data_IF_746875869416
#
_entry.id   IF_746875869416
#
_cell.length_a   1.000
_cell.length_b   1.000
_cell.length_c   1.000
_cell.angle_alpha   90.00
_cell.angle_beta   90.00
_cell.angle_gamma   90.00
#
_symmetry.space_group_name_H-M   'P 1'
#
loop_
_entity.id
_entity.type
_entity.pdbx_description
1 polymer ?
#
# COMPACT_ATOMS: atom_id res chain seq x y z
N UNK A 1 23.05 -0.44 8.00
CA UNK A 1 22.69 0.39 7.36
C UNK A 1 21.32 -0.29 6.62
N UNK A 2 19.84 0.06 6.93
CA UNK A 2 19.00 -0.54 6.12
C UNK A 2 18.65 0.46 5.12
N UNK A 3 18.84 -0.62 4.22
CA UNK A 3 18.40 -0.34 2.38
C UNK A 3 17.22 -0.56 1.91
N UNK A 4 16.63 0.65 1.71
CA UNK A 4 15.27 0.23 0.73
C UNK A 4 14.81 -0.55 -0.50
N UNK A 5 14.70 -1.48 -0.32
CA UNK A 5 14.05 -2.59 -1.43
C UNK A 5 12.72 -1.88 -2.30
N UNK A 6 12.67 -1.77 -3.52
CA UNK A 6 12.12 -1.50 -4.63
C UNK A 6 11.61 -2.17 -4.86
N UNK A 7 9.82 -2.86 -5.11
CA UNK A 7 9.89 -3.92 -6.02
C UNK A 7 8.63 -3.11 -7.13
N UNK A 8 8.64 -3.38 -8.22
CA UNK A 8 7.50 -3.25 -9.00
C UNK A 8 6.45 -4.39 -9.54
N UNK A 9 5.33 -4.13 -9.60
CA UNK A 9 4.41 -4.76 -10.07
C UNK A 9 4.03 -4.50 -11.72
N UNK A 10 4.23 -4.54 -12.50
CA UNK A 10 3.95 -4.07 -13.52
C UNK A 10 3.41 -5.45 -14.73
N UNK A 11 2.32 -4.77 -15.81
CA UNK A 11 2.25 -5.55 -16.81
C UNK A 11 1.49 -5.08 -17.79
N UNK A 12 1.44 -5.00 -19.05
CA UNK A 12 1.27 -4.42 -20.40
C UNK A 12 -1.05 -5.13 -20.25
N UNK A 13 -0.94 -6.28 -19.67
CA UNK A 13 -2.13 -6.55 -19.55
C UNK A 13 -3.30 -5.82 -18.49
N UNK A 14 -4.58 -5.80 -18.68
CA UNK A 14 -4.85 -4.95 -17.84
C UNK A 14 -6.26 -6.30 -16.91
N UNK A 15 -6.55 -6.27 -16.39
CA UNK A 15 -7.07 -7.14 -15.41
C UNK A 15 -6.59 -8.85 -14.76
N UNK A 16 -5.01 -8.83 -15.06
CA UNK A 16 -4.11 -9.66 -14.41
C UNK A 16 -4.02 -9.71 -13.13
N UNK A 17 -4.25 -8.92 -12.24
CA UNK A 17 -4.60 -9.28 -10.90
C UNK A 17 -3.16 -8.11 -10.24
N UNK A 18 -2.04 -7.48 -11.22
CA UNK A 18 -1.27 -6.26 -10.26
C UNK A 18 -1.97 -5.69 -8.83
N UNK A 19 -2.99 -4.83 -9.04
CA UNK A 19 -3.15 -4.05 -7.82
C UNK A 19 -3.39 -5.44 -6.83
N UNK A 20 -4.10 -6.49 -6.86
CA UNK A 20 -4.39 -7.85 -6.19
C UNK A 20 -2.75 -8.16 -5.64
N UNK A 21 -2.35 -8.37 -6.24
CA UNK A 21 -0.61 -9.02 -5.61
C UNK A 21 -0.02 -7.84 -5.39
N UNK A 22 -0.16 -6.55 -5.57
CA UNK A 22 0.19 -5.59 -5.07
C UNK A 22 0.10 -5.21 -3.43
N UNK A 23 -1.31 -5.59 -3.03
CA UNK A 23 -1.89 -5.54 -1.70
C UNK A 23 -1.55 -6.49 -0.81
N UNK A 24 -1.44 -7.69 -1.53
CA UNK A 24 -1.42 -8.78 -0.82
C UNK A 24 0.41 -9.66 -0.17
N UNK A 25 1.37 -8.89 -1.73
CA UNK A 25 2.89 -8.70 -0.92
C UNK A 25 2.91 -7.30 -0.13
N UNK A 26 2.64 -6.33 -0.40
CA UNK A 26 2.57 -5.56 0.85
C UNK A 26 2.30 -5.91 2.48
N UNK A 27 0.58 -6.46 2.12
CA UNK A 27 0.26 -6.63 3.58
C UNK A 27 1.07 -7.70 4.21
N UNK A 28 1.35 -9.10 3.63
CA UNK A 28 2.99 -9.88 3.70
C UNK A 28 3.79 -9.32 4.55
N UNK A 29 4.36 -8.27 3.91
CA UNK A 29 5.72 -7.76 3.94
C UNK A 29 5.90 -7.16 5.57
N UNK A 30 4.19 -6.57 5.62
CA UNK A 30 4.31 -5.67 6.65
C UNK A 30 3.67 -6.25 8.29
N UNK A 31 2.88 -6.82 7.68
CA UNK A 31 1.67 -7.46 8.95
C UNK A 31 2.46 -8.99 9.41
N UNK A 32 2.58 -9.65 8.56
CA UNK A 32 3.70 -10.87 9.19
C UNK A 32 4.85 -11.23 9.23
N UNK A 33 5.94 -9.95 8.43
CA UNK A 33 7.16 -10.14 8.18
C UNK A 33 8.14 -8.51 8.71
N UNK A 34 6.97 -7.76 9.66
CA UNK A 34 7.32 -6.49 10.36
C UNK A 34 8.17 -5.58 9.69
N UNK A 35 8.46 -5.42 8.68
CA UNK A 35 8.98 -4.86 7.77
C UNK A 35 8.30 -3.17 7.23
N UNK A 36 8.71 -2.14 7.19
CA UNK A 36 7.79 -0.60 7.13
C UNK A 36 7.72 -0.33 5.44
N UNK A 37 6.84 -0.25 5.21
CA UNK A 37 6.30 -0.43 3.89
C UNK A 37 5.08 0.67 3.38
N UNK A 38 5.27 0.97 2.01
CA UNK A 38 4.49 1.87 1.34
C UNK A 38 4.57 1.22 0.14
N UNK A 39 2.94 1.31 -0.46
CA UNK A 39 2.16 1.43 -1.61
C UNK A 39 2.83 3.25 -2.18
N UNK A 40 3.46 2.83 -3.72
CA UNK A 40 3.07 4.19 -4.34
C UNK A 40 1.95 3.53 -5.86
N UNK A 41 1.25 3.68 -5.83
CA UNK A 41 -0.10 3.64 -6.83
C UNK A 41 0.24 4.23 -7.69
N UNK A 42 0.89 4.12 -9.20
CA UNK A 42 1.41 4.65 -10.62
C UNK A 42 -0.01 4.91 -11.32
N UNK A 43 -1.04 4.15 -11.36
CA UNK A 43 -1.92 3.36 -11.75
C UNK A 43 -3.17 4.67 -11.88
N UNK A 44 -2.74 5.70 -12.33
CA UNK A 44 -3.89 7.11 -13.09
C UNK A 44 -4.45 6.53 -14.22
N UNK A 45 -5.46 6.82 -14.30
CA UNK A 45 -6.80 7.16 -13.32
C UNK A 45 -7.68 6.07 -12.00
N UNK A 46 -6.92 4.97 -12.19
CA UNK A 46 -7.69 4.23 -11.40
C UNK A 46 -7.12 4.31 -10.23
N UNK A 47 -5.85 4.03 -9.66
CA UNK A 47 -5.27 4.36 -8.36
C UNK A 47 -5.99 3.09 -7.64
N UNK A 48 -6.66 1.57 -7.86
CA UNK A 48 -6.84 0.53 -7.65
C UNK A 48 -6.69 0.59 -6.16
N UNK A 49 -5.23 0.45 -5.09
CA UNK A 49 -5.09 0.13 -3.85
C UNK A 49 -5.46 1.04 -3.29
N UNK A 50 -5.48 2.36 -4.01
CA UNK A 50 -5.83 3.45 -2.86
C UNK A 50 -7.47 3.05 -2.61
N UNK A 51 -8.03 3.05 -4.09
CA UNK A 51 -9.43 2.66 -3.97
C UNK A 51 -9.67 1.63 -3.01
N UNK A 52 -9.00 0.46 -2.83
CA UNK A 52 -9.13 -0.59 -1.88
C UNK A 52 -8.87 -0.13 -0.40
N UNK A 53 -8.33 0.80 -0.15
CA UNK A 53 -8.01 1.51 1.69
C UNK A 53 -9.17 2.62 1.13
N UNK A 54 -9.96 3.16 0.87
CA UNK A 54 -11.08 3.91 0.83
C UNK A 54 -12.20 2.95 1.16
N UNK A 55 -12.70 1.63 0.68
CA UNK A 55 -13.60 0.91 0.72
C UNK A 55 -13.29 0.11 1.71
N UNK A 56 -12.05 -0.40 2.54
CA UNK A 56 -12.00 -0.45 3.86
C UNK A 56 -12.41 0.36 4.59
N UNK A 57 -11.59 1.93 4.84
CA UNK A 57 -11.88 2.32 5.64
C UNK A 57 -13.84 2.83 6.13
N UNK A 58 -14.89 2.74 5.13
CA UNK A 58 -15.88 2.99 4.84
C UNK A 58 -16.47 1.68 5.17
N UNK A 59 -16.17 0.46 5.06
CA UNK A 59 -16.56 -0.61 5.59
C UNK A 59 -16.40 -0.70 7.50
N UNK A 60 -14.82 -0.18 8.37
CA UNK A 60 -14.61 0.23 9.69
C UNK A 60 -15.16 1.17 10.19
N UNK A 61 -15.98 2.00 9.15
CA UNK A 61 -17.05 2.92 9.88
C UNK A 61 -18.04 2.25 10.28
N UNK A 62 -18.82 1.33 9.17
CA UNK A 62 -20.37 0.90 9.69
C UNK A 62 -19.93 -0.76 10.17
N UNK A 63 -18.56 -1.21 10.60
CA UNK A 63 -18.54 -2.26 11.41
C UNK A 63 -17.28 -2.20 12.44
N UNK A 64 -17.79 -1.16 13.90
CA UNK A 64 -17.17 -1.32 14.80
C UNK A 64 -16.24 -2.62 15.27
N UNK A 65 -16.99 -3.52 15.31
CA UNK A 65 -16.10 -5.31 15.44
C UNK A 65 -14.42 -5.50 14.68
N UNK A 66 -14.65 -5.53 13.22
CA UNK A 66 -13.53 -5.31 12.55
C UNK A 66 -12.57 -4.10 12.84
N UNK A 67 -12.91 -3.16 12.96
CA UNK A 67 -12.48 -2.09 13.30
C UNK A 67 -11.19 -2.27 14.48
N UNK A 68 -12.12 -3.00 15.61
CA UNK A 68 -11.42 -3.27 16.54
C UNK A 68 -10.58 -4.59 16.47
N UNK A 69 -11.00 -5.61 15.90
CA UNK A 69 -9.71 -6.73 15.24
C UNK A 69 -9.01 -6.25 14.46
N UNK A 70 -8.96 -5.11 13.87
CA UNK A 70 -7.64 -4.20 13.20
C UNK A 70 -6.92 -3.78 14.23
N UNK A 71 -7.44 -3.19 15.00
CA UNK A 71 -6.57 -2.07 16.30
C UNK A 71 -5.69 -3.35 17.02
N UNK A 72 -6.77 -4.54 17.36
CA UNK A 72 -6.26 -5.59 18.54
C UNK A 72 -4.63 -6.27 18.00
N UNK A 73 -4.50 -6.06 16.42
CA UNK A 73 -3.43 -6.15 15.59
C UNK A 73 -2.03 -5.54 16.18
N UNK A 74 -2.44 -4.57 17.03
CA UNK A 74 -1.17 -3.68 17.30
C UNK A 74 -0.10 -2.88 15.93
N UNK A 75 -0.34 -3.47 15.07
CA UNK A 75 0.11 -2.30 14.05
C UNK A 75 -0.62 -1.30 13.35
N UNK A 76 0.04 -0.23 12.77
CA UNK A 76 -0.82 0.17 11.89
C UNK A 76 -0.56 0.00 10.61
N UNK A 77 -1.41 0.83 9.58
CA UNK A 77 -1.67 0.04 8.21
C UNK A 77 -0.23 0.55 7.01
N UNK A 78 0.17 -0.39 6.38
CA UNK A 78 1.01 0.68 5.50
C UNK A 78 0.94 1.57 5.29
N UNK A 79 1.59 2.41 4.03
CA UNK A 79 0.98 3.97 3.54
C UNK A 79 0.85 3.53 2.26
N UNK A 80 -0.44 4.30 1.81
CA UNK A 80 -0.04 4.33 0.35
C UNK A 80 -0.43 5.78 -0.18
N UNK A 81 0.41 5.97 -1.07
CA UNK A 81 0.31 7.31 -1.76
C UNK A 81 0.06 6.99 -3.33
N UNK A 82 -0.21 7.85 -4.17
CA UNK A 82 -0.84 7.44 -5.45
C UNK A 82 -0.02 9.23 -5.75
N UNK A 83 0.27 9.02 -7.60
CA UNK A 83 0.71 9.04 -8.55
C UNK A 83 0.76 9.29 -9.85
N UNK A 84 0.67 9.74 -10.78
CA UNK A 84 1.23 9.49 -12.17
C UNK A 84 2.66 8.97 -11.63
N UNK A 85 2.77 7.96 -12.56
CA UNK A 85 4.03 6.97 -13.46
C UNK A 85 4.94 8.18 -13.52
N UNK A 86 5.18 9.65 -14.12
CA UNK A 86 6.35 10.65 -14.38
C UNK A 86 6.33 11.02 -12.77
N UNK A 87 6.09 10.66 -12.08
CA UNK A 87 6.16 11.52 -10.72
C UNK A 87 6.84 10.30 -9.65
N UNK A 88 6.26 9.29 -9.95
CA UNK A 88 7.43 7.92 -9.20
C UNK A 88 8.39 8.05 -8.32
N UNK A 89 9.02 8.58 -9.54
CA UNK A 89 10.89 8.96 -8.92
C UNK A 89 10.96 9.69 -8.02
N UNK A 90 10.51 11.05 -7.65
CA UNK A 90 10.73 12.19 -6.56
C UNK A 90 9.69 11.75 -5.97
N UNK A 91 8.52 11.32 -5.72
CA UNK A 91 8.00 11.08 -4.97
C UNK A 91 8.95 9.85 -4.07
N UNK A 92 9.43 8.93 -4.37
CA UNK A 92 10.20 7.88 -4.04
C UNK A 92 11.63 8.38 -3.19
N UNK A 93 11.98 9.33 -4.19
CA UNK A 93 13.25 10.41 -3.40
C UNK A 93 13.07 10.78 -2.31
N UNK A 94 11.76 11.55 -1.98
CA UNK A 94 11.14 12.29 -0.61
C UNK A 94 10.80 10.77 0.08
N UNK A 95 10.36 9.99 -0.35
CA UNK A 95 10.36 8.44 0.66
C UNK A 95 11.77 8.61 1.06
N UNK A 96 13.06 8.52 0.58
CA UNK A 96 14.25 8.14 1.38
C UNK A 96 14.61 9.07 2.42
N UNK A 97 13.62 8.69 3.32
CA UNK A 97 13.84 9.38 4.79
C UNK A 97 13.74 8.76 5.90
N UNK A 98 14.23 8.76 7.27
CA UNK A 98 13.75 7.83 8.65
C UNK A 98 11.96 7.93 8.80
N UNK A 99 11.13 7.16 8.27
CA UNK A 99 9.99 7.45 8.29
C UNK A 99 9.71 6.20 10.12
N UNK A 100 9.28 7.23 10.83
CA UNK A 100 8.25 7.18 12.10
C UNK A 100 7.63 6.57 12.38
#
# INVERSE_FOLDING_TARGET
MRQTKYISISSQKGGVGKSTITALVASYLHFTTALTVAVVDCDYPQWTVENFRQDELELFKKTPEKMAEFRALGKKAYAILTCQVKEARALLEELEGPWT
#
